data_IF_897747792345
#
_entry.id   IF_897747792345
#
_cell.length_a   1.000
_cell.length_b   1.000
_cell.length_c   1.000
_cell.angle_alpha   90.00
_cell.angle_beta   90.00
_cell.angle_gamma   90.00
#
_symmetry.space_group_name_H-M   'P 1'
#
loop_
_entity.id
_entity.type
_entity.pdbx_description
1 polymer ?
#
# COMPACT_ATOMS: atom_id res chain seq x y z
N UNK A 1 -17.89 -31.62 12.14
CA UNK A 1 -16.71 -31.06 12.58
C UNK A 1 -17.30 -30.18 13.22
N UNK A 2 -16.88 -29.98 14.41
CA UNK A 2 -17.22 -29.40 15.49
C UNK A 2 -16.67 -27.61 15.12
N UNK A 3 -17.72 -26.85 14.13
CA UNK A 3 -17.24 -25.59 13.98
C UNK A 3 -16.92 -24.66 14.77
N UNK A 4 -15.63 -23.74 14.26
CA UNK A 4 -14.86 -23.00 14.96
C UNK A 4 -15.83 -22.38 15.57
N UNK A 5 -15.91 -21.40 16.48
CA UNK A 5 -17.23 -20.51 17.33
C UNK A 5 -16.36 -19.29 17.03
N UNK A 6 -17.50 -18.13 16.63
CA UNK A 6 -17.27 -16.91 16.42
C UNK A 6 -15.58 -16.06 16.96
N UNK A 7 -15.24 -16.67 18.87
CA UNK A 7 -14.16 -16.97 19.18
C UNK A 7 -13.05 -16.71 18.55
N UNK A 8 -12.97 -17.99 18.08
CA UNK A 8 -11.88 -18.96 17.44
C UNK A 8 -11.63 -17.83 16.13
N UNK A 9 -12.69 -17.27 15.51
CA UNK A 9 -12.40 -17.02 14.28
C UNK A 9 -12.14 -15.20 14.70
N UNK A 10 -12.51 -14.49 15.32
CA UNK A 10 -11.96 -13.38 15.84
C UNK A 10 -10.32 -12.96 16.46
N UNK A 11 -10.16 -14.66 16.82
CA UNK A 11 -8.23 -14.58 17.02
C UNK A 11 -7.61 -15.03 16.00
N UNK A 12 -8.16 -15.89 14.98
CA UNK A 12 -7.48 -15.65 13.74
C UNK A 12 -7.92 -14.75 12.63
N UNK A 13 -8.31 -13.55 12.76
CA UNK A 13 -8.82 -12.64 12.21
C UNK A 13 -7.74 -11.31 12.44
N UNK A 14 -7.64 -11.14 14.33
CA UNK A 14 -7.04 -10.38 14.31
C UNK A 14 -5.31 -10.60 14.19
N UNK A 15 -4.90 -11.96 14.12
CA UNK A 15 -3.72 -11.76 13.47
C UNK A 15 -3.21 -12.15 12.26
N UNK A 16 -3.80 -12.26 11.17
CA UNK A 16 -4.04 -12.33 10.30
C UNK A 16 -4.10 -10.65 9.20
N UNK A 17 -4.82 -9.67 10.15
CA UNK A 17 -4.44 -8.12 9.67
C UNK A 17 -3.09 -7.71 10.69
N UNK A 18 -3.46 -7.99 11.69
CA UNK A 18 -2.17 -7.35 12.42
C UNK A 18 -1.02 -7.80 12.49
N UNK A 19 -0.65 -8.72 12.06
CA UNK A 19 0.75 -9.94 11.88
C UNK A 19 0.61 -10.51 13.25
N UNK A 20 2.19 -11.01 13.50
CA UNK A 20 2.14 -11.89 15.13
C UNK A 20 2.65 -10.90 15.71
N UNK A 21 1.76 -11.08 16.95
CA UNK A 21 1.86 -10.62 18.38
C UNK A 21 2.15 -11.16 19.63
N UNK A 22 2.66 -10.09 20.48
CA UNK A 22 3.14 -10.49 21.52
C UNK A 22 2.69 -11.04 22.32
N UNK A 23 3.09 -12.29 23.29
CA UNK A 23 2.37 -13.23 24.23
C UNK A 23 1.23 -13.00 25.01
N UNK A 24 1.51 -11.03 25.44
CA UNK A 24 0.68 -10.75 26.55
C UNK A 24 -0.34 -10.26 25.75
N UNK A 25 -0.33 -9.65 24.50
CA UNK A 25 -1.70 -9.25 23.83
C UNK A 25 -2.64 -9.96 23.42
N UNK A 26 -1.52 -11.42 23.13
CA UNK A 26 -2.28 -12.69 22.27
C UNK A 26 -2.97 -12.86 23.60
N UNK A 27 -2.69 -13.05 24.68
CA UNK A 27 -3.16 -13.64 25.95
C UNK A 27 -4.59 -12.74 26.16
N UNK A 28 -4.36 -11.46 26.23
CA UNK A 28 -5.04 -10.43 26.28
C UNK A 28 -6.57 -10.44 25.49
N UNK A 29 -6.42 -10.79 24.22
CA UNK A 29 -7.12 -10.82 23.28
C UNK A 29 -8.05 -12.14 23.72
N UNK A 30 -7.33 -13.47 23.60
CA UNK A 30 -7.60 -14.23 23.76
C UNK A 30 -9.16 -14.72 25.60
N UNK A 31 -8.57 -13.11 26.54
CA UNK A 31 -9.15 -13.31 27.58
C UNK A 31 -10.44 -12.29 27.39
N UNK A 32 -10.32 -11.47 26.36
CA UNK A 32 -11.70 -10.45 26.10
C UNK A 32 -12.62 -11.57 25.28
N UNK A 33 -11.57 -12.15 24.75
CA UNK A 33 -12.87 -13.07 24.31
C UNK A 33 -13.49 -14.63 24.97
N UNK A 34 -13.12 -14.80 25.83
CA UNK A 34 -13.42 -16.10 26.17
C UNK A 34 -13.74 -16.13 27.92
N UNK A 35 -13.34 -14.59 28.52
CA UNK A 35 -13.55 -14.26 29.82
C UNK A 35 -12.46 -14.84 30.93
N UNK A 36 -11.37 -15.87 29.78
CA UNK A 36 -10.82 -16.55 31.03
C UNK A 36 -9.27 -16.80 31.03
N UNK A 37 -8.75 -16.43 31.93
CA UNK A 37 -7.55 -16.55 32.36
C UNK A 37 -6.44 -17.33 31.52
N UNK A 38 -5.63 -16.88 30.62
CA UNK A 38 -4.65 -18.30 30.47
C UNK A 38 -4.05 -18.54 31.29
N UNK A 39 -3.80 -17.82 32.24
CA UNK A 39 -2.97 -18.33 33.31
C UNK A 39 -3.32 -19.17 34.32
N UNK A 40 -4.54 -19.31 34.23
CA UNK A 40 -5.03 -20.30 35.83
C UNK A 40 -5.96 -21.46 34.87
N UNK A 41 -6.05 -21.63 33.78
CA UNK A 41 -7.17 -22.20 32.50
C UNK A 41 -6.00 -22.28 31.28
N UNK A 42 -4.74 -22.79 31.75
CA UNK A 42 -4.13 -23.39 30.58
C UNK A 42 -4.38 -24.51 29.71
N UNK A 43 -4.90 -25.32 30.17
CA UNK A 43 -5.50 -26.74 29.57
C UNK A 43 -6.60 -26.22 28.71
N UNK A 44 -7.48 -25.35 28.83
CA UNK A 44 -8.42 -24.74 27.87
C UNK A 44 -7.95 -23.93 27.08
N UNK A 45 -6.89 -23.05 27.38
CA UNK A 45 -6.25 -22.14 26.60
C UNK A 45 -5.37 -23.32 25.27
N UNK A 46 -4.80 -24.42 25.33
CA UNK A 46 -4.03 -25.15 24.50
C UNK A 46 -5.45 -26.34 23.80
N UNK A 47 -6.56 -26.31 24.43
CA UNK A 47 -7.41 -27.15 23.92
C UNK A 47 -8.05 -26.04 22.69
N UNK A 48 -8.02 -24.72 22.60
CA UNK A 48 -8.32 -23.94 22.38
C UNK A 48 -7.33 -23.64 20.51
N UNK A 49 -6.02 -23.83 21.03
CA UNK A 49 -5.01 -23.32 19.91
C UNK A 49 -4.92 -25.10 19.48
N UNK A 50 -5.23 -25.84 19.98
CA UNK A 50 -5.33 -27.16 19.27
C UNK A 50 -6.56 -26.94 17.95
N UNK A 51 -7.58 -27.19 18.50
CA UNK A 51 -8.97 -26.77 17.77
C UNK A 51 -8.61 -25.54 16.50
N UNK A 52 -7.94 -24.76 17.19
CA UNK A 52 -7.48 -23.82 15.21
C UNK A 52 -6.83 -24.61 14.45
N UNK A 53 -6.03 -24.86 14.93
CA UNK A 53 -4.31 -25.69 14.47
C UNK A 53 -5.61 -26.79 13.64
N UNK A 54 -6.09 -27.86 13.94
CA UNK A 54 -6.90 -28.85 13.01
C UNK A 54 -7.22 -28.04 12.09
N UNK A 55 -8.40 -27.45 12.12
CA UNK A 55 -8.84 -27.30 11.31
C UNK A 55 -7.87 -25.92 10.19
N UNK A 56 -7.02 -25.07 10.23
CA UNK A 56 -6.17 -24.87 9.53
C UNK A 56 -5.21 -25.27 9.01
N UNK A 57 -4.78 -26.90 9.51
CA UNK A 57 -4.51 -27.42 9.00
C UNK A 57 -4.77 -27.88 7.71
N UNK A 58 -6.05 -27.91 7.29
CA UNK A 58 -6.83 -28.51 6.09
C UNK A 58 -6.16 -27.36 5.04
N UNK A 59 -5.64 -26.28 5.54
CA UNK A 59 -5.17 -25.16 4.44
C UNK A 59 -4.22 -24.99 4.28
N UNK A 60 -3.26 -25.63 4.96
CA UNK A 60 -1.76 -25.66 5.00
C UNK A 60 -1.34 -24.20 6.13
N UNK A 61 -1.94 -24.06 6.95
CA UNK A 61 -1.59 -23.01 7.97
C UNK A 61 -1.23 -23.63 9.67
N UNK A 62 -0.79 -23.00 10.07
CA UNK A 62 -0.31 -23.54 11.50
C UNK A 62 -0.44 -21.97 12.55
N UNK A 63 -0.85 -21.94 13.72
CA UNK A 63 -0.48 -21.25 14.60
C UNK A 63 -0.08 -21.44 15.40
N UNK A 64 1.71 -20.73 15.70
CA UNK A 64 2.60 -20.94 16.29
C UNK A 64 3.10 -19.59 17.06
N UNK A 65 3.46 -20.17 18.03
CA UNK A 65 4.53 -19.13 19.05
C UNK A 65 5.87 -19.42 18.33
N UNK A 66 6.53 -18.37 18.29
CA UNK A 66 8.01 -17.93 18.08
C UNK A 66 8.18 -17.18 19.26
N UNK A 67 9.41 -17.37 19.02
CA UNK A 67 10.37 -16.82 19.65
C UNK A 67 11.38 -15.70 18.76
N UNK A 68 11.38 -14.18 19.42
CA UNK A 68 12.42 -13.35 18.83
C UNK A 68 14.09 -13.47 19.20
N UNK A 69 14.61 -13.68 18.34
CA UNK A 69 16.16 -14.00 18.33
C UNK A 69 16.82 -13.16 19.21
N UNK A 70 16.89 -11.85 19.06
CA UNK A 70 17.57 -10.59 19.94
C UNK A 70 16.95 -10.32 21.20
N UNK A 71 15.15 -10.17 21.69
CA UNK A 71 14.94 -10.16 23.50
C UNK A 71 14.40 -10.82 23.92
N UNK A 72 14.13 -12.88 23.06
CA UNK A 72 13.87 -13.76 23.86
C UNK A 72 12.19 -13.81 23.94
N UNK A 73 11.61 -12.40 23.54
CA UNK A 73 10.74 -12.01 23.80
C UNK A 73 9.58 -13.55 22.62
N UNK A 74 8.21 -14.00 23.39
CA UNK A 74 7.42 -14.72 22.61
C UNK A 74 6.06 -14.26 21.60
N UNK A 75 6.23 -14.48 20.51
CA UNK A 75 5.04 -13.75 19.69
C UNK A 75 4.23 -14.91 18.91
N UNK A 76 2.82 -14.78 19.17
CA UNK A 76 2.33 -15.92 18.25
C UNK A 76 1.52 -15.35 16.64
N UNK A 77 1.80 -15.87 15.92
CA UNK A 77 1.18 -15.90 14.49
C UNK A 77 0.79 -17.30 13.21
N UNK A 78 0.13 -17.03 12.69
CA UNK A 78 0.26 -17.72 11.86
C UNK A 78 0.46 -17.73 10.32
N UNK A 79 1.42 -19.59 10.40
CA UNK A 79 2.59 -19.63 9.48
C UNK A 79 1.83 -20.60 8.51
N UNK A 80 2.53 -20.11 7.16
CA UNK A 80 1.97 -20.95 5.95
C UNK A 80 3.35 -22.22 5.73
N UNK A 81 2.75 -23.69 6.20
CA UNK A 81 3.47 -24.84 6.09
C UNK A 81 3.77 -25.58 4.80
N UNK A 82 2.87 -24.26 3.68
CA UNK A 82 3.61 -24.68 2.09
C UNK A 82 4.88 -24.22 1.69
N UNK A 83 5.78 -25.07 1.22
CA UNK A 83 6.94 -24.34 0.67
C UNK A 83 7.51 -23.44 -0.71
N UNK A 84 5.83 -22.76 -0.95
CA UNK A 84 5.76 -22.18 -2.11
C UNK A 84 6.56 -20.44 -1.57
N UNK A 85 7.51 -19.95 -2.00
CA UNK A 85 8.17 -19.04 -1.16
C UNK A 85 7.52 -17.51 -2.60
N UNK A 86 7.03 -17.91 -3.19
CA UNK A 86 5.86 -16.86 -3.86
C UNK A 86 4.31 -16.76 -3.32
N UNK A 87 4.00 -17.53 -2.81
CA UNK A 87 2.76 -17.66 -2.18
C UNK A 87 2.91 -17.14 -0.46
N UNK A 88 4.13 -16.87 -0.30
CA UNK A 88 4.21 -15.88 1.31
C UNK A 88 4.37 -14.15 0.89
N UNK A 89 4.16 -13.70 0.22
CA UNK A 89 4.24 -12.53 0.03
C UNK A 89 3.40 -11.77 -1.00
N UNK A 90 3.03 -12.97 -2.03
CA UNK A 90 2.26 -12.84 -3.47
C UNK A 90 1.05 -12.03 -3.27
N UNK A 91 0.13 -11.42 -2.06
CA UNK A 91 -0.75 -10.78 -2.16
C UNK A 91 -0.50 -9.46 -1.76
N UNK A 92 -0.09 -8.93 -1.08
CA UNK A 92 0.27 -7.80 -0.53
C UNK A 92 1.52 -6.57 -1.74
N UNK A 93 2.78 -8.03 -2.27
CA UNK A 93 3.84 -6.89 -2.72
C UNK A 93 3.92 -7.61 -4.43
N UNK A 94 4.42 -6.63 -5.10
CA UNK A 94 4.79 -6.91 -6.45
C UNK A 94 5.80 -7.89 -7.08
N UNK A 95 5.76 -8.53 -7.79
CA UNK A 95 7.21 -9.22 -8.06
C UNK A 95 8.32 -9.13 -8.22
N UNK A 96 8.55 -7.42 -8.28
CA UNK A 96 10.29 -6.94 -8.26
C UNK A 96 10.29 -6.72 -7.10
N UNK A 97 9.18 -6.10 -5.95
CA UNK A 97 9.02 -6.16 -5.02
C UNK A 97 9.57 -7.55 -3.79
N UNK A 98 9.21 -8.70 -4.22
CA UNK A 98 9.29 -9.84 -3.45
C UNK A 98 10.84 -10.11 -4.23
N UNK A 99 10.95 -10.10 -5.51
CA UNK A 99 12.71 -10.17 -6.07
C UNK A 99 13.43 -9.47 -4.93
N UNK A 100 13.20 -7.93 -4.36
CA UNK A 100 14.39 -7.33 -3.70
C UNK A 100 14.19 -7.53 -2.16
N UNK A 101 12.97 -8.47 -1.84
CA UNK A 101 12.90 -8.44 -0.21
C UNK A 101 13.69 -9.98 -0.27
N UNK A 102 13.87 -11.07 -1.41
CA UNK A 102 14.50 -12.13 -1.37
C UNK A 102 15.98 -12.02 -1.52
N UNK A 103 16.56 -10.82 -2.25
CA UNK A 103 17.71 -11.03 -2.50
C UNK A 103 18.25 -9.91 -1.02
N UNK A 104 17.72 -9.25 -0.48
CA UNK A 104 17.79 -8.63 0.96
C UNK A 104 18.12 -9.69 2.01
N UNK A 105 17.37 -11.09 1.59
CA UNK A 105 17.77 -11.96 2.94
C UNK A 105 18.34 -12.64 2.43
N UNK A 106 18.53 -13.00 1.50
CA UNK A 106 19.79 -14.37 0.75
C UNK A 106 21.38 -13.46 1.29
N UNK A 107 21.08 -12.12 1.04
CA UNK A 107 22.53 -10.99 1.67
C UNK A 107 23.11 -11.17 3.11
N UNK A 108 21.82 -11.38 3.72
CA UNK A 108 21.74 -11.22 5.39
C UNK A 108 22.43 -12.45 5.95
N UNK A 109 21.96 -13.51 5.29
CA UNK A 109 22.15 -15.22 5.67
C UNK A 109 23.19 -15.34 4.73
N UNK A 110 23.99 -14.17 4.03
CA UNK A 110 25.30 -14.83 3.13
C UNK A 110 26.36 -14.36 4.28
N UNK A 111 26.12 -13.39 4.97
CA UNK A 111 27.22 -12.03 5.74
C UNK A 111 27.11 -12.87 6.50
N UNK A 112 26.93 -14.05 7.74
CA UNK A 112 27.04 -15.12 8.34
C UNK A 112 27.24 -14.22 10.17
N UNK A 113 28.00 -13.00 10.11
CA UNK A 113 28.73 -12.65 11.16
C UNK A 113 27.49 -11.90 12.22
N UNK A 114 26.86 -10.92 11.60
CA UNK A 114 26.42 -9.97 12.40
C UNK A 114 24.83 -10.11 11.86
N UNK A 115 24.27 -10.92 11.13
CA UNK A 115 22.63 -10.85 10.54
C UNK A 115 21.79 -10.09 10.87
N UNK A 116 22.34 -9.26 9.91
CA UNK A 116 21.93 -7.45 9.75
C UNK A 116 22.29 -7.05 8.42
N UNK A 117 22.41 -6.44 7.34
CA UNK A 117 22.76 -5.38 6.37
C UNK A 117 22.63 -4.06 6.64
N UNK A 118 23.46 -3.64 6.16
CA UNK A 118 23.13 -1.64 5.91
C UNK A 118 22.20 -1.43 5.15
N UNK A 119 21.42 -0.11 5.40
CA UNK A 119 20.17 0.01 4.75
C UNK A 119 21.09 0.75 2.84
N UNK A 120 22.30 1.40 3.35
CA UNK A 120 23.23 1.48 2.10
C UNK A 120 23.65 0.27 0.72
N UNK A 121 24.14 -1.21 1.55
CA UNK A 121 24.04 -2.23 1.19
C UNK A 121 22.73 -2.63 0.44
N UNK A 122 21.42 -2.60 1.22
CA UNK A 122 20.35 -3.02 1.14
C UNK A 122 19.57 -2.54 -0.41
N UNK A 123 19.99 -0.99 -0.48
CA UNK A 123 19.69 -0.24 -1.70
C UNK A 123 20.68 -0.82 -2.91
N UNK A 124 21.65 -0.89 -2.75
CA UNK A 124 22.91 -1.24 -3.55
C UNK A 124 22.50 -2.80 -3.97
N UNK A 125 22.09 -3.73 -3.61
CA UNK A 125 22.00 -4.87 -3.86
C UNK A 125 21.43 -5.15 -5.42
N UNK A 126 22.47 -5.08 -6.32
CA UNK A 126 21.43 -5.71 -7.76
C UNK A 126 20.66 -6.44 -7.78
N UNK A 127 20.01 -6.39 -8.00
CA UNK A 127 18.91 -7.73 -8.91
C UNK A 127 19.34 -8.05 -9.97
N UNK A 128 19.85 -8.91 -10.38
CA UNK A 128 20.68 -9.88 -11.20
C UNK A 128 19.24 -11.08 -11.14
N UNK A 129 18.72 -10.34 -12.27
CA UNK A 129 17.37 -11.55 -13.01
C UNK A 129 18.47 -12.93 -13.80
N UNK A 130 18.88 -13.30 -12.55
CA UNK A 130 19.48 -14.96 -12.82
C UNK A 130 18.53 -16.13 -12.06
N UNK A 131 17.73 -16.53 -12.92
CA UNK A 131 17.70 -18.16 -12.87
C UNK A 131 18.30 -18.49 -14.05
N UNK A 132 19.69 -18.57 -13.92
CA UNK A 132 20.47 -19.40 -15.01
C UNK A 132 20.96 -20.79 -14.03
N UNK A 133 20.10 -21.08 -13.53
CA UNK A 133 20.58 -22.79 -12.67
C UNK A 133 20.43 -23.69 -13.39
N UNK A 134 18.87 -23.40 -13.32
CA UNK A 134 18.16 -24.61 -14.34
C UNK A 134 18.51 -24.86 -15.50
N UNK A 135 18.92 -23.98 -16.44
CA UNK A 135 19.08 -24.39 -18.44
C UNK A 135 17.97 -24.58 -18.53
N UNK A 136 16.53 -24.55 -18.22
CA UNK A 136 15.78 -25.16 -18.80
C UNK A 136 14.35 -23.94 -18.85
N UNK A 137 14.26 -23.90 -20.28
CA UNK A 137 13.74 -23.10 -21.04
C UNK A 137 12.12 -23.13 -20.76
N UNK A 138 11.34 -22.70 -19.59
CA UNK A 138 10.24 -22.44 -19.13
C UNK A 138 9.11 -22.29 -20.46
N UNK A 139 9.53 -21.38 -21.74
CA UNK A 139 8.77 -21.30 -22.45
C UNK A 139 8.83 -20.27 -23.92
N UNK A 140 8.85 -19.88 -24.58
CA UNK A 140 8.73 -18.93 -25.73
C UNK A 140 7.77 -17.75 -25.43
N UNK A 141 8.02 -16.77 -25.80
CA UNK A 141 7.26 -15.75 -25.43
C UNK A 141 7.68 -14.35 -26.56
N UNK A 142 7.18 -14.28 -27.24
CA UNK A 142 6.93 -12.87 -28.56
C UNK A 142 6.06 -11.56 -27.73
N UNK A 143 7.61 -10.35 -28.13
CA UNK A 143 7.41 -9.02 -26.94
C UNK A 143 6.46 -8.35 -28.59
N UNK A 144 5.79 -7.82 -28.30
CA UNK A 144 4.76 -7.27 -28.87
C UNK A 144 4.36 -6.12 -27.88
N UNK A 145 4.58 -5.77 -26.76
CA UNK A 145 4.01 -4.96 -25.80
C UNK A 145 3.36 -5.42 -24.62
N UNK A 146 3.15 -6.70 -24.60
CA UNK A 146 2.58 -7.45 -23.45
C UNK A 146 3.20 -9.06 -23.57
N UNK A 147 3.55 -9.79 -22.93
CA UNK A 147 4.16 -10.78 -22.63
C UNK A 147 3.42 -11.95 -23.29
N UNK A 148 3.04 -12.53 -24.04
CA UNK A 148 2.02 -14.20 -24.67
C UNK A 148 2.87 -15.17 -24.39
N UNK A 149 2.12 -16.35 -23.81
CA UNK A 149 2.53 -17.92 -23.23
C UNK A 149 2.08 -18.93 -24.27
N UNK A 150 2.58 -19.01 -25.01
CA UNK A 150 2.71 -19.68 -26.00
C UNK A 150 2.67 -21.25 -25.21
N UNK A 151 1.22 -21.44 -25.03
CA UNK A 151 1.18 -23.12 -24.56
C UNK A 151 1.48 -24.24 -25.21
N UNK A 152 2.52 -25.16 -25.02
CA UNK A 152 2.82 -26.33 -26.01
C UNK A 152 1.63 -27.23 -26.32
N UNK A 153 0.82 -26.98 -27.72
CA UNK A 153 -0.28 -27.67 -27.80
C UNK A 153 0.24 -29.51 -28.48
N UNK A 154 0.56 -30.14 -26.93
CA UNK A 154 0.98 -31.62 -27.29
C UNK A 154 -0.52 -32.07 -27.54
N UNK A 155 -0.23 -32.26 -29.27
CA UNK A 155 -1.59 -33.30 -29.73
C UNK A 155 -1.56 -34.56 -28.88
N UNK A 156 -3.03 -34.58 -28.45
CA UNK A 156 -3.47 -36.04 -27.84
C UNK A 156 -4.99 -35.76 -28.25
N UNK A 157 -5.47 -37.02 -29.34
CA UNK A 157 -6.48 -37.03 -29.73
C UNK A 157 -7.22 -37.87 -28.57
N UNK A 158 -8.15 -37.06 -27.69
CA UNK A 158 -9.01 -37.41 -27.04
C UNK A 158 -10.50 -36.02 -27.03
N UNK A 159 -11.61 -37.20 -27.71
CA UNK A 159 -12.62 -36.29 -27.98
C UNK A 159 -13.38 -35.69 -26.77
N UNK A 160 -13.99 -34.64 -27.39
CA UNK A 160 -14.89 -33.61 -26.35
C UNK A 160 -16.01 -34.88 -25.26
N UNK A 161 -15.55 -34.81 -24.77
CA UNK A 161 -16.57 -35.20 -23.12
C UNK A 161 -17.47 -34.05 -22.72
N UNK A 162 -18.98 -34.37 -23.89
CA UNK A 162 -20.05 -33.46 -23.24
C UNK A 162 -20.07 -33.57 -22.24
N UNK A 163 -19.82 -32.58 -21.57
CA UNK A 163 -20.78 -31.82 -20.67
C UNK A 163 -21.66 -31.13 -20.97
N UNK A 164 -23.11 -31.50 -20.62
CA UNK A 164 -24.56 -31.11 -21.45
C UNK A 164 -24.40 -29.75 -20.74
N UNK A 165 -24.12 -28.79 -21.93
CA UNK A 165 -24.84 -27.54 -21.63
C UNK A 165 -25.60 -27.21 -23.15
N UNK A 166 -27.16 -27.67 -22.59
CA UNK A 166 -28.12 -27.24 -23.62
C UNK A 166 -27.59 -25.93 -24.52
N UNK A 167 -27.36 -25.97 -25.47
CA UNK A 167 -27.38 -25.24 -26.76
C UNK A 167 -28.83 -24.09 -26.86
N UNK A 168 -29.04 -23.49 -26.11
CA UNK A 168 -29.91 -22.29 -26.08
C UNK A 168 -29.56 -21.60 -27.20
N UNK A 169 -30.32 -21.67 -28.68
CA UNK A 169 -29.85 -20.99 -29.51
C UNK A 169 -29.92 -19.20 -29.21
N UNK A 170 -29.03 -18.52 -29.00
CA UNK A 170 -29.05 -16.99 -28.54
C UNK A 170 -28.90 -16.25 -29.48
N UNK A 171 -29.84 -15.84 -30.30
CA UNK A 171 -29.26 -14.72 -31.62
C UNK A 171 -28.95 -13.59 -31.29
N UNK A 172 -29.35 -12.89 -30.29
CA UNK A 172 -29.29 -11.72 -29.95
C UNK A 172 -28.24 -11.09 -29.15
N UNK A 173 -27.79 -9.62 -29.59
CA UNK A 173 -26.80 -9.21 -28.66
C UNK A 173 -27.54 -8.50 -27.13
N UNK A 174 -28.81 -8.55 -26.94
CA UNK A 174 -29.37 -8.61 -25.58
C UNK A 174 -28.64 -10.01 -24.67
N UNK A 175 -28.14 -11.02 -25.01
CA UNK A 175 -27.83 -12.44 -24.20
C UNK A 175 -26.18 -12.16 -24.05
N UNK A 176 -25.73 -11.55 -24.71
CA UNK A 176 -24.24 -11.17 -24.43
C UNK A 176 -24.22 -10.49 -22.84
N UNK A 177 -25.11 -9.04 -23.49
CA UNK A 177 -24.72 -8.39 -21.98
C UNK A 177 -25.17 -8.62 -20.67
N UNK A 178 -26.15 -9.83 -20.95
CA UNK A 178 -27.24 -10.38 -19.84
C UNK A 178 -25.66 -11.38 -19.41
N UNK A 179 -24.64 -12.37 -20.42
CA UNK A 179 -23.58 -12.77 -19.89
C UNK A 179 -22.30 -11.97 -19.48
N UNK A 180 -22.10 -11.08 -20.24
CA UNK A 180 -21.22 -10.25 -19.46
C UNK A 180 -21.90 -9.53 -17.98
N UNK A 181 -23.24 -9.48 -17.72
CA UNK A 181 -23.54 -9.16 -16.24
C UNK A 181 -23.34 -10.13 -15.79
N UNK A 182 -23.98 -11.08 -15.47
CA UNK A 182 -24.24 -12.48 -14.67
C UNK A 182 -22.85 -13.13 -14.39
N UNK A 183 -21.55 -12.80 -15.37
CA UNK A 183 -20.28 -13.20 -15.10
C UNK A 183 -19.46 -12.36 -14.54
N UNK A 184 -20.08 -11.17 -13.81
CA UNK A 184 -18.66 -9.89 -13.32
C UNK A 184 -18.81 -9.05 -14.35
N UNK A 185 -19.09 -9.19 -15.05
CA UNK A 185 -17.83 -7.90 -16.06
C UNK A 185 -17.12 -8.24 -17.26
N UNK A 186 -16.94 -9.66 -17.44
CA UNK A 186 -15.76 -9.99 -18.00
C UNK A 186 -15.56 -8.81 -19.73
N UNK A 187 -14.45 -8.90 -19.90
CA UNK A 187 -14.17 -8.18 -21.08
C UNK A 187 -14.99 -9.02 -22.30
N UNK A 188 -15.78 -8.03 -23.16
CA UNK A 188 -16.28 -8.87 -24.37
C UNK A 188 -15.44 -9.77 -25.36
N UNK A 189 -14.22 -9.27 -25.45
CA UNK A 189 -13.01 -10.38 -25.76
C UNK A 189 -12.68 -11.68 -25.34
N UNK A 190 -12.87 -11.78 -23.68
CA UNK A 190 -13.04 -12.88 -22.92
C UNK A 190 -14.17 -13.81 -22.92
N UNK A 191 -15.26 -12.91 -23.08
CA UNK A 191 -16.84 -14.05 -23.77
C UNK A 191 -16.31 -14.62 -24.94
N UNK A 192 -15.82 -13.66 -26.19
CA UNK A 192 -15.47 -14.05 -26.94
C UNK A 192 -14.75 -15.49 -27.35
N UNK A 193 -13.76 -15.28 -26.79
CA UNK A 193 -12.84 -16.81 -26.43
C UNK A 193 -13.60 -17.68 -25.30
N UNK A 194 -14.39 -17.58 -25.07
CA UNK A 194 -15.26 -18.42 -23.68
C UNK A 194 -16.49 -19.50 -24.78
N UNK A 195 -17.13 -18.51 -25.18
CA UNK A 195 -18.56 -18.59 -26.16
C UNK A 195 -18.09 -18.00 -27.85
N UNK A 196 -17.09 -18.47 -28.48
CA UNK A 196 -17.56 -18.20 -29.65
C UNK A 196 -18.52 -18.39 -30.63
N UNK A 197 -19.48 -19.04 -30.14
CA UNK A 197 -20.68 -19.78 -30.68
C UNK A 197 -21.93 -18.31 -30.83
N UNK A 198 -21.66 -17.42 -29.58
CA UNK A 198 -22.23 -16.25 -29.35
C UNK A 198 -21.99 -15.39 -30.02
N UNK A 199 -20.74 -15.00 -30.50
CA UNK A 199 -19.80 -14.34 -31.48
C UNK A 199 -20.47 -14.19 -32.71
N UNK A 200 -20.54 -15.21 -33.26
CA UNK A 200 -20.54 -15.62 -34.92
C UNK A 200 -21.36 -14.29 -35.28
N UNK A 201 -20.41 -13.93 -36.41
CA UNK A 201 -20.34 -12.58 -37.05
C UNK A 201 -20.59 -11.23 -36.50
N UNK A 202 -19.93 -11.40 -35.39
CA UNK A 202 -19.96 -10.12 -34.35
C UNK A 202 -18.41 -9.52 -33.96
N UNK A 203 -18.45 -8.94 -33.64
CA UNK A 203 -16.99 -8.29 -33.12
C UNK A 203 -17.43 -7.75 -32.35
N UNK A 204 -15.96 -8.06 -30.81
CA UNK A 204 -16.01 -7.64 -29.86
C UNK A 204 -15.66 -6.77 -29.18
N UNK A 205 -15.52 -5.75 -30.36
CA UNK A 205 -15.02 -4.26 -30.11
C UNK A 205 -16.18 -3.74 -30.10
N UNK A 206 -17.13 -3.55 -31.17
CA UNK A 206 -18.40 -3.14 -30.62
C UNK A 206 -19.19 -3.21 -29.67
N UNK A 207 -18.82 -3.97 -28.54
CA UNK A 207 -19.67 -4.01 -27.51
C UNK A 207 -19.11 -3.39 -26.50
N UNK A 208 -19.99 -1.87 -26.08
CA UNK A 208 -19.48 -1.31 -24.85
C UNK A 208 -20.16 -1.51 -23.66
N UNK A 209 -20.02 -1.43 -22.20
CA UNK A 209 -20.52 -1.22 -20.96
C UNK A 209 -20.13 0.02 -20.05
N UNK A 210 -21.07 0.86 -20.23
CA UNK A 210 -20.89 1.79 -19.34
C UNK A 210 -20.46 1.63 -17.47
N UNK A 211 -21.21 0.96 -17.14
CA UNK A 211 -20.12 0.42 -15.69
C UNK A 211 -18.60 0.06 -15.99
N UNK A 212 -18.34 -0.69 -16.77
CA UNK A 212 -16.83 -0.94 -17.16
C UNK A 212 -16.59 0.34 -17.43
N UNK A 213 -16.83 1.07 -18.22
CA UNK A 213 -16.39 2.52 -18.47
C UNK A 213 -15.92 2.89 -17.58
N UNK A 214 -16.63 3.51 -16.75
CA UNK A 214 -16.96 4.21 -15.68
C UNK A 214 -15.82 2.82 -14.55
N UNK A 215 -15.71 2.08 -14.55
CA UNK A 215 -15.02 1.40 -13.33
C UNK A 215 -13.77 1.43 -14.03
N UNK A 216 -13.12 1.44 -14.94
CA UNK A 216 -11.88 1.65 -15.71
C UNK A 216 -11.55 3.30 -15.98
N UNK A 217 -12.38 4.57 -15.55
CA UNK A 217 -11.98 5.56 -15.58
C UNK A 217 -10.62 5.72 -14.72
N UNK A 218 -9.51 6.20 -15.07
CA UNK A 218 -8.69 6.54 -14.55
C UNK A 218 -8.07 7.94 -14.77
N UNK A 219 -7.88 9.00 -13.90
CA UNK A 219 -7.59 10.52 -13.98
C UNK A 219 -6.78 10.35 -15.14
N UNK A 220 -7.04 11.40 -16.06
CA UNK A 220 -6.44 11.66 -17.01
C UNK A 220 -5.26 12.32 -16.46
N UNK A 221 -3.92 12.21 -16.58
CA UNK A 221 -2.54 12.57 -16.55
C UNK A 221 -2.74 13.45 -16.91
N UNK A 222 -2.37 14.94 -15.73
CA UNK A 222 -1.78 15.85 -15.63
C UNK A 222 -0.60 16.69 -16.88
N UNK A 223 -0.69 17.27 -17.58
CA UNK A 223 0.75 17.67 -18.72
C UNK A 223 1.56 18.10 -17.80
N UNK A 224 2.59 17.45 -17.63
CA UNK A 224 3.88 18.29 -16.90
C UNK A 224 4.07 19.76 -17.39
N UNK A 225 3.50 20.69 -16.33
CA UNK A 225 4.26 21.72 -16.44
C UNK A 225 5.68 22.48 -16.19
N UNK A 226 5.88 22.73 -18.16
CA UNK A 226 7.61 23.05 -17.90
C UNK A 226 8.05 23.47 -16.50
N UNK A 227 8.70 23.84 -16.23
CA UNK A 227 9.51 24.36 -14.85
C UNK A 227 9.78 25.58 -15.23
N UNK A 228 9.38 26.22 -14.81
CA UNK A 228 9.75 28.09 -15.52
C UNK A 228 10.72 28.75 -14.12
N UNK A 229 11.80 29.04 -15.08
CA UNK A 229 13.34 29.25 -14.47
C UNK A 229 12.74 30.85 -13.44
N UNK A 230 12.45 30.39 -12.18
CA UNK A 230 12.86 31.06 -10.51
C UNK A 230 14.24 32.15 -10.26
N UNK A 231 14.16 32.59 -9.59
CA UNK A 231 15.01 33.17 -8.84
C UNK A 231 15.10 32.84 -7.58
N UNK A 232 16.48 32.84 -6.62
CA UNK A 232 16.17 32.59 -5.32
C UNK A 232 15.29 33.01 -4.58
N UNK A 233 14.34 33.03 -3.66
CA UNK A 233 13.35 33.52 -2.37
C UNK A 233 11.86 34.06 -3.57
N UNK A 234 11.91 33.50 -5.05
CA UNK A 234 10.91 34.56 -5.66
C UNK A 234 9.46 33.18 -5.14
N UNK A 235 9.56 32.17 -5.28
CA UNK A 235 8.72 31.13 -4.70
C UNK A 235 9.08 30.59 -3.07
N UNK A 236 8.28 30.51 -2.36
CA UNK A 236 8.63 29.63 -1.19
C UNK A 236 7.69 28.86 -0.79
N UNK A 237 7.95 27.47 -0.73
CA UNK A 237 6.90 26.48 0.14
C UNK A 237 6.58 26.61 1.16
N UNK A 238 5.83 26.13 1.71
CA UNK A 238 5.68 26.05 3.25
C UNK A 238 4.61 24.93 3.92
N UNK A 239 4.89 24.10 4.79
CA UNK A 239 4.36 23.36 5.65
C UNK A 239 4.29 22.84 6.91
N UNK A 240 3.63 22.90 7.64
CA UNK A 240 2.88 22.09 9.04
C UNK A 240 2.58 20.61 9.02
N UNK A 241 4.38 20.19 9.65
CA UNK A 241 4.01 18.78 10.01
C UNK A 241 3.13 18.77 11.35
N UNK A 242 2.44 17.63 11.05
CA UNK A 242 1.39 17.81 12.58
C UNK A 242 2.51 16.65 13.82
N UNK A 243 1.25 16.68 15.17
CA UNK A 243 2.40 16.69 16.47
C UNK A 243 2.94 14.89 16.39
N UNK A 244 4.03 14.75 16.26
CA UNK A 244 5.14 13.85 15.93
C UNK A 244 4.69 13.00 17.50
N UNK A 245 4.52 11.80 17.52
CA UNK A 245 3.94 10.89 18.23
C UNK A 245 5.09 11.35 19.63
N UNK A 246 6.48 10.88 19.60
CA UNK A 246 7.64 11.13 20.56
C UNK A 246 7.87 12.75 20.18
N UNK A 247 7.84 13.42 21.66
CA UNK A 247 8.03 14.93 21.70
C UNK A 247 9.83 15.00 21.06
N UNK A 248 10.60 16.23 20.88
CA UNK A 248 11.70 16.20 21.25
C UNK A 248 12.10 16.96 23.23
N UNK A 249 13.12 16.17 23.09
CA UNK A 249 13.53 16.57 24.52
C UNK A 249 12.96 18.39 25.27
N UNK A 250 12.72 19.14 24.88
CA UNK A 250 12.19 20.64 24.93
C UNK A 250 10.50 20.44 24.84
N UNK A 251 9.80 19.25 24.36
CA UNK A 251 8.55 18.93 24.32
C UNK A 251 8.18 19.59 23.04
N UNK A 252 8.81 20.06 22.13
CA UNK A 252 8.24 20.43 20.99
C UNK A 252 7.81 18.75 19.83
N UNK A 253 6.43 19.36 19.58
CA UNK A 253 5.90 18.22 18.29
C UNK A 253 5.64 18.45 17.29
N UNK A 254 5.55 19.61 16.31
CA UNK A 254 5.32 19.99 15.41
C UNK A 254 6.24 20.27 14.69
N UNK A 255 6.92 20.95 13.50
CA UNK A 255 7.90 21.62 12.77
C UNK A 255 7.66 21.73 11.72
N UNK A 256 7.82 22.86 10.76
CA UNK A 256 7.03 24.49 9.99
C UNK A 256 8.49 23.12 9.32
N UNK A 257 8.16 23.40 7.77
CA UNK A 257 9.02 23.35 6.55
C UNK A 257 9.05 24.67 5.58
N UNK A 258 10.14 24.98 5.22
CA UNK A 258 9.98 26.46 4.11
C UNK A 258 10.77 25.76 3.49
N UNK A 259 11.09 26.00 2.24
CA UNK A 259 11.29 25.50 1.04
C UNK A 259 11.41 26.40 0.28
N UNK A 260 12.85 26.77 -0.49
CA UNK A 260 12.81 27.75 -1.69
C UNK A 260 12.87 26.87 -3.16
N UNK A 261 11.76 27.23 -3.75
CA UNK A 261 11.53 26.44 -4.76
C UNK A 261 12.49 26.46 -6.06
N UNK A 262 13.69 27.64 -5.84
CA UNK A 262 14.66 27.56 -7.49
C UNK A 262 15.53 26.58 -6.61
N UNK A 263 16.01 27.27 -4.99
CA UNK A 263 17.61 26.71 -4.46
C UNK A 263 17.32 25.14 -4.07
N UNK A 264 15.97 25.23 -4.12
CA UNK A 264 15.38 23.83 -2.92
C UNK A 264 16.02 23.33 -1.47
N UNK A 265 16.78 24.73 -0.69
CA UNK A 265 17.35 24.99 0.29
C UNK A 265 16.26 24.84 1.78
N UNK A 266 16.15 23.97 2.25
CA UNK A 266 14.77 23.66 3.23
C UNK A 266 15.58 24.08 4.38
N UNK A 267 14.39 25.18 5.09
CA UNK A 267 14.85 25.21 6.23
C UNK A 267 13.91 24.70 7.29
N UNK A 268 13.98 23.92 8.30
CA UNK A 268 13.32 23.39 9.33
C UNK A 268 13.23 23.85 10.80
N UNK A 269 11.98 24.44 10.74
CA UNK A 269 11.61 24.75 12.82
C UNK A 269 10.82 23.77 13.19
N UNK A 270 11.25 23.36 14.67
CA UNK A 270 10.31 22.60 15.50
C UNK A 270 9.35 23.76 16.08
N UNK A 271 8.63 23.16 16.43
CA UNK A 271 7.64 24.04 17.31
C UNK A 271 6.54 23.59 18.38
N UNK A 272 6.11 23.69 19.96
CA UNK A 272 5.43 23.73 20.42
C UNK A 272 3.88 23.81 20.10
N UNK A 273 3.74 24.82 19.45
CA UNK A 273 2.24 25.23 19.47
C UNK A 273 2.47 25.45 17.76
N UNK A 274 1.16 25.46 17.27
CA UNK A 274 0.55 26.29 15.97
C UNK A 274 0.74 27.71 16.17
N UNK A 275 0.69 28.12 16.81
CA UNK A 275 0.30 29.61 17.30
C UNK A 275 2.05 30.20 16.94
N UNK A 276 3.16 29.72 17.21
CA UNK A 276 4.53 29.95 17.22
C UNK A 276 4.88 29.94 15.72
N UNK A 277 3.76 29.73 14.64
CA UNK A 277 4.30 29.80 13.48
C UNK A 277 4.53 31.61 12.67
N UNK A 278 3.60 32.45 13.42
CA UNK A 278 3.48 33.72 12.93
C UNK A 278 5.08 34.02 12.96
N UNK A 279 5.68 33.71 14.52
CA UNK A 279 6.22 34.02 14.59
C UNK A 279 7.65 33.57 13.81
N UNK A 280 7.95 32.13 13.43
CA UNK A 280 8.88 32.00 12.86
C UNK A 280 9.17 32.43 11.14
N UNK A 281 7.95 32.65 10.67
CA UNK A 281 7.51 33.63 9.46
C UNK A 281 8.37 34.92 9.32
N UNK A 282 7.98 35.74 10.68
CA UNK A 282 8.86 36.57 10.66
C UNK A 282 10.35 36.88 10.86
N UNK A 283 10.74 35.97 11.74
CA UNK A 283 12.13 35.65 11.62
C UNK A 283 12.70 35.14 10.64
N UNK A 284 11.99 34.26 9.70
CA UNK A 284 12.71 33.68 8.59
C UNK A 284 12.51 34.96 7.41
N UNK A 285 11.71 36.07 7.33
CA UNK A 285 11.48 37.28 6.13
C UNK A 285 13.13 37.95 7.06
N UNK A 286 13.13 38.22 8.22
CA UNK A 286 14.11 39.11 8.77
C UNK A 286 15.89 38.34 8.57
N UNK A 287 15.51 36.87 8.45
CA UNK A 287 16.56 36.43 7.83
C UNK A 287 17.12 36.13 6.40
N UNK A 288 16.34 36.36 5.73
CA UNK A 288 16.40 36.79 4.09
C UNK A 288 16.97 37.65 3.63
N UNK A 289 16.35 38.77 4.41
CA UNK A 289 17.15 40.03 3.97
C UNK A 289 17.99 40.49 4.50
N UNK A 290 18.62 39.79 5.53
CA UNK A 290 19.88 40.12 5.99
C UNK A 290 20.94 39.33 5.73
N UNK A 291 20.81 38.14 5.58
CA UNK A 291 21.59 36.88 5.15
C UNK A 291 21.75 36.99 3.40
N UNK A 292 21.17 37.22 3.06
CA UNK A 292 20.79 37.17 1.29
C UNK A 292 20.71 38.13 0.51
N UNK A 293 20.34 39.39 1.68
CA UNK A 293 20.18 40.59 0.86
C UNK A 293 19.09 40.59 -0.44
N UNK A 294 18.22 39.36 -0.03
CA UNK A 294 17.14 39.46 -1.42
C UNK A 294 15.56 40.05 -0.28
N UNK A 295 15.08 40.85 -1.13
CA UNK A 295 13.59 41.25 -0.72
C UNK A 295 12.66 40.03 -0.99
N UNK A 296 11.91 39.50 -0.17
CA UNK A 296 10.76 38.34 -0.03
C UNK A 296 9.71 39.46 -0.47
N UNK A 297 8.98 39.09 -1.51
CA UNK A 297 8.09 39.85 -2.02
C UNK A 297 6.88 39.84 -0.74
N UNK A 298 6.95 41.24 -0.40
CA UNK A 298 6.20 41.34 0.71
C UNK A 298 4.37 40.95 0.69
N UNK A 299 4.02 39.89 1.74
CA UNK A 299 3.06 39.18 1.85
C UNK A 299 1.89 39.90 1.54
N UNK A 300 1.41 40.17 0.05
CA UNK A 300 0.22 40.74 -0.20
C UNK A 300 -0.86 40.27 0.28
N UNK A 301 -1.59 40.87 1.15
CA UNK A 301 -3.16 40.69 1.33
C UNK A 301 -3.97 41.13 -0.02
N UNK A 302 -4.30 39.96 -1.01
CA UNK A 302 -5.13 40.02 -2.10
C UNK A 302 -4.30 39.86 -2.74
N UNK A 303 -3.87 38.89 -3.64
CA UNK A 303 -3.91 38.37 -4.86
C UNK A 303 -3.38 36.93 -5.06
N UNK A 304 -3.51 36.02 -5.09
CA UNK A 304 -2.82 34.33 -5.44
C UNK A 304 -1.94 34.15 -4.57
N UNK A 305 -1.91 34.05 -3.42
CA UNK A 305 -0.98 32.78 -3.44
C UNK A 305 -1.73 31.64 -3.18
N UNK A 306 -1.39 30.60 -3.88
CA UNK A 306 -2.65 29.61 -3.89
C UNK A 306 -2.33 28.58 -2.40
N UNK A 307 -2.96 29.01 -1.45
CA UNK A 307 -2.97 28.29 -0.12
C UNK A 307 -3.70 26.53 -0.65
N UNK A 308 -2.98 25.47 -1.31
CA UNK A 308 -3.16 24.40 -1.42
C UNK A 308 -4.20 23.25 -0.04
N UNK A 309 -5.44 23.54 -0.27
CA UNK A 309 -6.03 22.87 0.73
C UNK A 309 -6.01 21.01 0.72
N UNK A 310 -5.50 20.56 1.29
CA UNK A 310 -5.16 19.17 1.24
C UNK A 310 -5.70 19.11 3.01
N UNK A 311 -6.72 18.05 3.43
CA UNK A 311 -7.93 17.89 3.90
C UNK A 311 -7.20 17.62 5.20
N UNK A 312 -7.98 18.08 6.49
CA UNK A 312 -8.82 17.76 7.30
C UNK A 312 -9.12 18.45 8.24
N UNK A 313 -10.21 19.15 8.36
CA UNK A 313 -10.73 20.29 9.99
C UNK A 313 -9.55 21.40 10.96
N UNK A 314 -9.45 22.13 10.34
CA UNK A 314 -9.56 23.36 11.29
C UNK A 314 -9.67 24.19 10.94
N UNK A 315 -10.44 25.19 12.00
CA UNK A 315 -11.05 26.66 11.56
C UNK A 315 -9.69 27.45 11.87
N UNK A 316 -10.20 28.68 10.91
CA UNK A 316 -9.47 29.71 10.52
C UNK A 316 -9.48 30.95 11.02
N UNK A 317 -8.50 30.65 12.15
CA UNK A 317 -7.85 31.81 12.69
C UNK A 317 -6.90 33.02 12.04
N UNK A 318 -8.13 34.01 12.07
CA UNK A 318 -7.44 35.54 11.67
C UNK A 318 -7.22 36.50 12.60
N UNK A 319 -5.95 36.81 12.63
CA UNK A 319 -5.50 37.65 13.98
C UNK A 319 -6.45 38.83 13.46
N UNK A 320 -6.92 39.66 14.27
CA UNK A 320 -7.56 41.07 14.10
C UNK A 320 -6.52 42.10 14.67
N UNK A 321 -6.11 43.02 14.01
CA UNK A 321 -5.17 43.75 14.64
C UNK A 321 -5.76 44.92 14.19
N UNK A 322 -6.60 45.84 14.94
CA UNK A 322 -6.93 47.09 14.38
C UNK A 322 -5.92 47.88 15.48
N UNK A 323 -5.01 48.28 14.79
CA UNK A 323 -4.39 49.48 15.76
C UNK A 323 -4.98 50.56 15.55
N UNK A 324 -5.46 51.81 15.71
CA UNK A 324 -6.40 53.03 16.00
C UNK A 324 -5.41 53.47 16.16
N UNK A 325 -5.37 54.77 14.91
CA UNK A 325 -4.37 56.19 14.09
C UNK A 325 -5.56 56.82 14.11
N UNK A 326 -5.79 57.63 14.91
CA UNK A 326 -6.34 59.05 14.74
C UNK A 326 -5.37 59.90 14.46
N UNK A 327 -5.22 60.73 12.92
CA UNK A 327 -4.85 61.55 12.43
C UNK A 327 -5.67 62.53 11.51
N UNK A 328 -6.85 63.22 11.65
CA UNK A 328 -6.33 64.76 12.00
C UNK A 328 -5.64 65.49 10.66
N UNK A 329 -6.44 65.55 10.02
CA UNK A 329 -5.77 66.93 9.04
C UNK A 329 -6.82 67.17 7.57
#
# INVERSE_FOLDING_TARGET
MPALSWRHHTLIQSLLSRGPLPEADFKSIFYTVTEKSPGTHNQLFNDFLRKINAELAYVQFELRACRNQYDGSVYYGVVNNVSDEQSKLGTKYSTPQIAFYKAMVEAIVQDGAEGCISKIQAINIRLENQDLASGKMIGSAKEDGLYIFDGETQSNKRGPRNACFQTVSFSNNKDLYLLHYKLGHPSFYYLKRMFPQLFLNKDASLFNCDMCALAKHHRNTYLPQSYKLTSPFTLVHSDIWGPSRIPTLKGKRWFVTIIDDHTRVTWVFLIKEKSEVEKIFREFYAMVQTQFHFHLPQCRKGSHLRWGKGGSDVRSLTPVLKHRETVSG
#
